data_IF_372691322284
#
_entry.id   IF_372691322284
#
_cell.length_a   1.000
_cell.length_b   1.000
_cell.length_c   1.000
_cell.angle_alpha   90.00
_cell.angle_beta   90.00
_cell.angle_gamma   90.00
#
_symmetry.space_group_name_H-M   'P 1'
#
loop_
_entity.id
_entity.type
_entity.pdbx_description
1 polymer ?
#
# COMPACT_ATOMS: atom_id res chain seq x y z
N UNK A 1 6.94 -2.05 -18.26
CA UNK A 1 5.50 -1.58 -17.27
C UNK A 1 5.02 -3.08 -16.19
N UNK A 2 5.85 -3.26 -15.31
CA UNK A 2 5.53 -4.30 -14.01
C UNK A 2 4.17 -5.14 -14.20
N UNK A 3 3.15 -3.81 -14.19
CA UNK A 3 1.67 -4.72 -14.06
C UNK A 3 1.20 -4.65 -15.71
N UNK A 4 0.92 -5.46 -16.42
CA UNK A 4 0.27 -5.66 -18.17
C UNK A 4 -1.25 -5.61 -17.92
N UNK A 5 -1.96 -4.36 -19.00
CA UNK A 5 -3.52 -4.83 -18.99
C UNK A 5 -3.42 -5.93 -19.88
N UNK A 6 -4.61 -7.11 -19.19
CA UNK A 6 -4.91 -7.96 -20.03
C UNK A 6 -6.08 -8.50 -18.90
N UNK A 7 -7.33 -9.61 -19.70
CA UNK A 7 -8.54 -9.99 -19.09
C UNK A 7 -8.26 -11.21 -18.33
N UNK A 8 -6.51 -11.20 -18.20
CA UNK A 8 -6.24 -13.08 -17.07
C UNK A 8 -6.34 -12.35 -15.84
N UNK A 9 -7.04 -13.43 -14.87
CA UNK A 9 -6.83 -13.60 -13.45
C UNK A 9 -5.94 -12.60 -12.76
N UNK A 10 -5.72 -11.89 -12.43
CA UNK A 10 -4.56 -11.02 -11.16
C UNK A 10 -4.56 -11.71 -9.99
N UNK A 11 -6.24 -12.18 -9.30
CA UNK A 11 -6.31 -12.15 -8.01
C UNK A 11 -7.71 -12.44 -8.00
N UNK A 12 -8.10 -13.54 -6.84
CA UNK A 12 -9.81 -14.09 -6.22
C UNK A 12 -9.50 -13.75 -5.04
N UNK A 13 -10.40 -12.61 -4.63
CA UNK A 13 -10.92 -11.86 -2.98
C UNK A 13 -11.65 -12.99 -2.29
N UNK A 14 -11.62 -12.86 -0.85
CA UNK A 14 -11.74 -13.37 0.08
C UNK A 14 -13.57 -13.79 0.04
N UNK A 15 -14.26 -13.56 -1.10
CA UNK A 15 -15.63 -13.64 -1.01
C UNK A 15 -15.55 -14.66 -2.59
N UNK A 16 -14.57 -14.97 -3.20
CA UNK A 16 -14.54 -15.65 -3.90
C UNK A 16 -14.40 -15.31 -5.79
N UNK A 17 -14.50 -13.74 -5.52
CA UNK A 17 -14.74 -13.23 -6.49
C UNK A 17 -13.33 -13.12 -7.14
N UNK A 18 -13.77 -13.21 -9.11
CA UNK A 18 -12.21 -12.99 -10.21
C UNK A 18 -12.15 -11.69 -9.97
N UNK A 19 -10.93 -11.11 -10.24
CA UNK A 19 -10.59 -9.77 -10.16
C UNK A 19 -9.31 -9.69 -11.75
N UNK A 20 -9.52 -9.66 -12.93
CA UNK A 20 -8.45 -9.14 -13.95
C UNK A 20 -7.64 -7.85 -13.57
N UNK A 21 -6.45 -8.40 -14.14
CA UNK A 21 -5.49 -7.54 -14.44
C UNK A 21 -5.91 -5.98 -15.13
N UNK A 22 -6.77 -5.77 -15.72
CA UNK A 22 -7.84 -4.72 -16.46
C UNK A 22 -8.58 -4.08 -15.59
N UNK A 23 -9.25 -4.85 -15.10
CA UNK A 23 -10.45 -4.21 -13.83
C UNK A 23 -9.15 -3.85 -12.56
N UNK A 24 -7.84 -4.65 -12.17
CA UNK A 24 -7.30 -4.17 -11.12
C UNK A 24 -6.72 -2.95 -10.97
N UNK A 25 -6.10 -2.46 -12.85
CA UNK A 25 -5.49 -1.41 -13.08
C UNK A 25 -6.49 -0.29 -13.49
N UNK A 26 -7.30 -0.54 -13.57
CA UNK A 26 -8.27 1.04 -13.58
C UNK A 26 -8.84 1.24 -12.46
N UNK A 27 -8.93 0.47 -11.20
CA UNK A 27 -9.18 0.47 -9.80
C UNK A 27 -8.27 1.06 -8.93
N UNK A 28 -6.10 0.64 -9.75
CA UNK A 28 -5.36 1.53 -9.48
C UNK A 28 -5.30 3.04 -9.72
N UNK A 29 -5.97 3.30 -10.89
CA UNK A 29 -5.85 4.66 -11.13
C UNK A 29 -7.29 5.51 -11.14
N UNK A 30 -8.65 4.63 -10.52
CA UNK A 30 -9.60 5.70 -9.20
C UNK A 30 -9.28 6.04 -8.26
N UNK A 31 -8.19 4.97 -8.09
CA UNK A 31 -7.83 5.31 -6.02
C UNK A 31 -6.49 6.56 -6.65
N UNK A 32 -5.90 6.64 -7.44
CA UNK A 32 -5.10 7.82 -7.78
C UNK A 32 -5.59 9.21 -8.08
N UNK A 33 -7.03 8.74 -8.45
CA UNK A 33 -7.68 10.00 -8.15
C UNK A 33 -7.70 11.04 -6.96
N UNK A 34 -7.57 10.29 -6.00
CA UNK A 34 -8.03 11.04 -4.63
C UNK A 34 -7.18 11.59 -3.78
N UNK A 35 -5.76 11.95 -4.60
CA UNK A 35 -5.08 12.54 -4.29
C UNK A 35 -3.89 12.84 -5.65
N UNK A 36 -3.13 13.87 -5.12
CA UNK A 36 -2.30 14.29 -6.11
C UNK A 36 -0.63 14.12 -6.48
N UNK A 37 0.11 14.33 -6.97
CA UNK A 37 1.71 13.21 -7.00
C UNK A 37 2.33 13.84 -5.18
N UNK A 38 2.97 12.78 -5.17
CA UNK A 38 3.39 12.76 -4.15
C UNK A 38 4.76 12.76 -3.73
N UNK A 39 5.23 13.31 -5.06
CA UNK A 39 6.85 13.61 -4.96
C UNK A 39 7.79 12.71 -4.36
N UNK A 40 7.86 11.54 -3.83
CA UNK A 40 8.37 10.71 -3.25
C UNK A 40 8.11 10.77 -1.26
N UNK A 41 6.98 11.48 -1.07
CA UNK A 41 6.42 10.94 0.00
C UNK A 41 5.89 10.03 0.24
N UNK A 42 6.17 9.94 1.97
CA UNK A 42 5.84 8.41 2.61
C UNK A 42 4.07 8.54 2.42
N UNK A 43 3.31 7.84 2.65
CA UNK A 43 1.85 7.21 2.68
C UNK A 43 1.48 5.82 3.87
N UNK A 44 1.04 6.19 4.65
CA UNK A 44 0.73 4.94 5.65
C UNK A 44 -0.20 4.15 5.28
N UNK A 45 0.03 2.86 5.25
CA UNK A 45 -1.56 1.97 4.86
C UNK A 45 -1.39 0.70 6.06
N UNK A 46 -2.85 1.20 6.23
CA UNK A 46 -3.33 0.70 7.60
C UNK A 46 -4.29 -0.32 7.53
N UNK A 47 -4.61 -1.46 6.78
CA UNK A 47 -5.72 -2.08 6.71
C UNK A 47 -5.60 -3.68 6.48
N UNK A 48 -6.47 -4.69 6.84
CA UNK A 48 -7.00 -5.63 6.39
C UNK A 48 -6.05 -6.34 5.16
N UNK A 49 -6.04 -7.65 4.75
CA UNK A 49 -5.87 -7.86 3.41
C UNK A 49 -7.11 -8.02 2.63
N UNK A 50 -7.24 -7.71 1.67
CA UNK A 50 -8.06 -7.15 0.88
C UNK A 50 -7.95 -6.47 -0.52
N UNK A 51 -8.75 -6.26 -1.40
CA UNK A 51 -8.71 -5.44 -2.86
C UNK A 51 -8.49 -4.21 -2.73
N UNK A 52 -8.77 -3.72 -1.89
CA UNK A 52 -8.79 -2.36 -1.44
C UNK A 52 -7.04 -1.45 -0.97
N UNK A 53 -6.49 -2.62 -0.15
CA UNK A 53 -5.19 -2.41 0.05
C UNK A 53 -4.34 -2.50 -0.95
N UNK A 54 -4.64 -3.29 -2.08
CA UNK A 54 -4.04 -3.56 -3.06
C UNK A 54 -3.76 -2.17 -3.97
N UNK A 55 -5.17 -1.75 -4.21
CA UNK A 55 -5.42 -0.22 -4.85
C UNK A 55 -4.93 0.41 -4.03
N UNK A 56 -4.84 0.76 -2.98
CA UNK A 56 -3.94 1.62 -2.21
C UNK A 56 -2.62 1.85 -2.54
N UNK A 57 -2.18 0.23 -2.30
CA UNK A 57 -0.69 0.42 -2.41
C UNK A 57 0.24 0.36 -3.71
N UNK A 58 -0.55 0.28 -4.61
CA UNK A 58 -0.15 0.50 -6.24
C UNK A 58 -0.83 1.90 -6.93
N UNK A 59 -1.67 2.54 -6.00
CA UNK A 59 -1.66 4.11 -6.38
C UNK A 59 -1.12 5.32 -5.51
N UNK A 60 -0.13 4.50 -4.85
CA UNK A 60 0.78 5.14 -3.93
C UNK A 60 2.27 5.56 -4.76
N UNK A 61 2.28 4.57 -5.75
CA UNK A 61 3.35 4.13 -6.73
C UNK A 61 2.86 5.10 -8.19
N UNK A 62 1.69 4.70 -8.27
CA UNK A 62 1.22 5.29 -9.32
C UNK A 62 1.65 7.00 -9.12
N UNK A 63 1.17 7.59 -8.25
CA UNK A 63 1.30 8.98 -7.70
C UNK A 63 2.97 9.47 -7.04
N UNK A 64 3.66 8.33 -7.37
CA UNK A 64 5.23 8.89 -7.29
C UNK A 64 5.21 8.75 -5.55
N UNK A 65 4.28 8.21 -4.76
CA UNK A 65 4.87 8.16 -3.26
C UNK A 65 5.44 6.54 -3.16
N UNK A 66 5.85 6.61 -1.30
CA UNK A 66 6.37 5.59 -0.78
C UNK A 66 5.32 4.92 -0.03
N UNK A 67 5.44 3.46 -0.01
CA UNK A 67 4.34 2.98 0.73
C UNK A 67 4.68 2.58 1.92
N UNK A 68 4.24 2.85 3.10
CA UNK A 68 4.70 2.65 4.53
C UNK A 68 3.81 1.63 5.11
N UNK A 69 4.24 0.06 4.73
CA UNK A 69 2.72 -0.61 5.73
C UNK A 69 3.15 -1.58 6.78
N UNK A 70 2.00 -1.57 8.03
CA UNK A 70 2.26 -2.04 9.09
C UNK A 70 0.95 -2.79 9.05
N UNK A 71 1.29 -3.71 10.33
CA UNK A 71 0.24 -5.25 10.22
C UNK A 71 -1.43 -4.60 11.06
N UNK A 72 -2.10 -4.73 10.50
CA UNK A 72 -3.47 -3.78 10.50
C UNK A 72 -4.11 -4.34 11.88
N UNK A 73 -3.41 -5.09 13.10
CA UNK A 73 -3.27 -4.88 14.55
C UNK A 73 -2.46 -4.42 15.36
N UNK A 74 -1.60 -3.57 14.73
CA UNK A 74 -0.70 -2.76 15.31
C UNK A 74 -1.42 -2.12 16.32
N UNK A 75 -0.75 -1.98 17.57
CA UNK A 75 -1.36 -0.91 18.87
C UNK A 75 -1.41 0.63 18.47
N UNK A 76 -2.40 1.32 19.15
CA UNK A 76 -1.77 3.12 18.56
C UNK A 76 -0.44 3.14 19.42
N UNK A 77 0.14 2.70 20.18
CA UNK A 77 1.84 2.98 20.78
C UNK A 77 2.57 2.89 19.19
N UNK A 78 2.47 1.32 18.57
CA UNK A 78 3.30 1.15 17.63
C UNK A 78 2.87 1.98 16.31
N UNK A 79 1.40 1.96 15.65
CA UNK A 79 1.13 2.98 15.25
C UNK A 79 1.76 4.88 15.24
N UNK A 80 1.81 5.05 16.22
CA UNK A 80 2.28 6.47 16.96
C UNK A 80 3.64 6.52 16.63
N UNK A 81 4.22 5.31 17.29
CA UNK A 81 5.90 5.02 16.75
C UNK A 81 6.23 4.90 14.84
N UNK A 82 5.28 4.59 14.26
CA UNK A 82 5.69 4.60 12.99
C UNK A 82 5.06 6.05 12.10
N UNK A 83 4.29 6.75 12.76
CA UNK A 83 3.94 8.01 12.58
C UNK A 83 5.12 8.96 12.56
N UNK A 84 5.29 8.69 13.58
CA UNK A 84 6.87 10.00 13.94
C UNK A 84 8.10 9.01 13.05
N UNK A 85 8.33 8.45 12.96
CA UNK A 85 9.60 8.26 12.77
C UNK A 85 9.24 8.06 10.58
N UNK A 86 8.49 7.71 10.42
CA UNK A 86 7.84 7.24 8.76
C UNK A 86 7.57 8.90 8.41
N UNK A 87 7.02 9.97 9.13
CA UNK A 87 6.35 11.23 8.74
C UNK A 87 5.37 10.94 7.56
N UNK A 88 4.41 10.24 7.50
CA UNK A 88 3.37 10.44 6.56
C UNK A 88 2.48 11.53 6.15
N UNK A 89 2.55 11.73 4.65
CA UNK A 89 1.63 13.18 4.37
C UNK A 89 0.38 12.59 4.41
N UNK A 90 0.14 10.81 4.28
CA UNK A 90 -0.96 10.49 4.30
C UNK A 90 -1.75 9.35 4.55
N UNK A 91 -2.74 8.89 5.24
CA UNK A 91 -3.51 7.49 5.79
C UNK A 91 -3.84 6.85 4.95
N UNK A 92 -3.91 5.57 4.64
CA UNK A 92 -5.41 4.49 4.17
C UNK A 92 -5.22 4.11 5.52
N UNK A 93 -6.55 4.23 6.06
CA UNK A 93 -7.18 3.57 7.09
C UNK A 93 -8.98 2.87 6.68
N UNK A 94 -9.14 1.56 7.21
CA UNK A 94 -10.38 0.98 7.17
C UNK A 94 -11.42 1.72 8.71
N UNK A 95 -12.28 0.73 9.24
CA UNK A 95 -13.44 1.42 9.70
C UNK A 95 -13.38 0.61 10.89
N UNK A 96 -12.06 -0.69 10.46
CA UNK A 96 -11.30 -1.44 12.09
C UNK A 96 -10.37 -0.81 12.54
N UNK A 97 -9.60 -0.18 11.77
CA UNK A 97 -8.27 0.58 11.91
C UNK A 97 -8.64 1.78 12.77
N UNK A 98 -9.78 3.15 11.94
CA UNK A 98 -9.69 3.82 12.70
C UNK A 98 -9.67 4.19 13.69
N UNK A 99 -10.05 4.02 14.82
CA UNK A 99 -10.31 4.36 16.06
C UNK A 99 -8.61 4.27 16.90
N UNK A 100 -7.68 3.22 16.13
CA UNK A 100 -6.31 3.39 16.53
C UNK A 100 -5.59 4.23 15.72
N UNK A 101 -5.83 4.79 14.68
CA UNK A 101 -5.33 5.47 13.91
C UNK A 101 -5.47 6.83 14.86
N UNK A 102 -6.73 7.65 14.94
CA UNK A 102 -7.13 8.47 16.00
C UNK A 102 -6.04 8.27 16.98
N UNK A 103 -6.40 7.48 17.54
CA UNK A 103 -5.34 7.33 18.91
C UNK A 103 -4.19 7.79 19.06
N UNK A 104 -3.57 6.85 18.05
CA UNK A 104 -2.30 6.93 17.84
C UNK A 104 -1.62 8.57 17.22
N UNK A 105 -2.52 8.89 16.80
CA UNK A 105 -2.58 10.44 16.16
C UNK A 105 -2.69 11.57 17.58
N UNK A 106 -3.63 11.48 18.48
CA UNK A 106 -3.44 12.17 19.61
C UNK A 106 -2.26 11.97 21.10
N UNK A 107 -1.08 10.40 20.60
CA UNK A 107 -0.21 10.67 20.78
C UNK A 107 1.38 11.66 20.14
N UNK A 108 1.02 11.92 19.05
CA UNK A 108 2.40 12.89 18.47
C UNK A 108 2.35 13.88 19.26
N UNK A 109 3.12 14.36 19.79
CA UNK A 109 3.95 15.99 20.32
C UNK A 109 3.55 17.01 19.46
N UNK A 110 3.79 16.96 17.28
CA UNK A 110 3.80 17.74 16.83
C UNK A 110 2.71 17.46 16.16
N UNK A 111 1.64 16.90 16.17
CA UNK A 111 0.52 16.72 15.42
C UNK A 111 -0.23 18.09 14.93
N UNK A 112 -0.41 18.81 13.70
CA UNK A 112 -0.62 19.70 13.55
C UNK A 112 -2.01 19.53 12.88
N UNK A 113 -2.39 18.23 12.41
CA UNK A 113 -3.65 18.05 12.21
C UNK A 113 -3.45 18.04 10.60
N UNK A 114 -2.59 17.98 9.85
CA UNK A 114 -2.37 18.18 8.32
C UNK A 114 -2.06 16.74 7.51
N UNK A 115 -1.96 15.81 8.36
CA UNK A 115 -2.37 14.38 8.12
C UNK A 115 -3.24 14.03 7.31
N UNK A 116 -3.43 13.97 5.71
CA UNK A 116 -5.02 13.32 4.96
C UNK A 116 -5.33 11.92 5.31
N UNK A 117 -6.32 12.05 5.96
CA UNK A 117 -6.93 10.49 6.16
C UNK A 117 -7.87 10.43 5.10
N UNK A 118 -7.80 9.11 4.54
CA UNK A 118 -8.83 8.47 3.60
C UNK A 118 -9.14 7.05 4.61
N UNK A 119 -10.59 7.03 4.91
CA UNK A 119 -10.87 5.75 5.26
C UNK A 119 -11.67 4.93 3.77
N UNK A 120 -11.13 3.95 3.64
CA UNK A 120 -11.04 2.86 1.73
C UNK A 120 -12.15 2.48 1.90
N UNK A 121 -13.06 2.21 3.16
CA UNK A 121 -14.52 1.65 3.18
C UNK A 121 -15.56 2.87 2.88
N UNK A 122 -15.24 4.03 3.08
CA UNK A 122 -16.01 5.24 2.82
C UNK A 122 -16.10 5.55 0.92
N UNK A 123 -14.70 4.04 -0.04
CA UNK A 123 -14.81 4.84 -0.97
C UNK A 123 -15.83 4.12 -1.95
N UNK A 124 -16.38 4.74 -2.62
CA UNK A 124 -17.29 4.53 -3.54
C UNK A 124 -16.71 4.42 -5.11
N UNK A 125 -16.48 3.21 -5.41
CA UNK A 125 -15.28 2.94 -6.68
C UNK A 125 -16.20 3.51 -8.01
N UNK A 126 -17.49 3.11 -8.11
CA UNK A 126 -18.44 3.69 -9.30
C UNK A 126 -18.27 5.20 -9.42
N UNK A 127 -18.21 5.95 -8.48
CA UNK A 127 -18.23 7.26 -8.25
C UNK A 127 -16.66 8.17 -8.62
N UNK A 128 -15.79 7.23 -8.71
CA UNK A 128 -14.33 7.58 -9.20
C UNK A 128 -14.06 7.31 -10.65
N UNK A 129 -13.46 8.45 -10.62
CA UNK A 129 -12.88 8.83 -12.62
C UNK A 129 -11.91 8.28 -12.18
N UNK A 130 -10.74 7.52 -13.63
CA UNK A 130 -9.97 6.96 -13.61
C UNK A 130 -8.66 8.51 -13.78
N UNK A 131 -7.73 8.06 -12.77
CA UNK A 131 -6.86 9.19 -13.05
C UNK A 131 -5.98 9.11 -14.76
N UNK A 132 -6.47 9.98 -15.52
CA UNK A 132 -5.48 10.19 -16.76
C UNK A 132 -4.14 10.40 -17.13
N UNK A 133 -3.37 9.41 -16.68
CA UNK A 133 -1.67 9.05 -16.90
C UNK A 133 -2.07 7.74 -16.98
N UNK A 134 -1.03 7.39 -17.86
CA UNK A 134 0.37 5.86 -17.44
C UNK A 134 0.03 5.48 -16.71
N UNK A 135 -0.16 3.74 -16.15
CA UNK A 135 0.10 3.55 -14.58
C UNK A 135 1.52 3.69 -14.96
N UNK A 136 2.25 4.01 -13.84
CA UNK A 136 4.08 4.20 -13.16
C UNK A 136 4.14 3.45 -12.08
N UNK A 137 5.11 2.68 -11.87
CA UNK A 137 5.83 1.95 -10.90
C UNK A 137 7.19 2.92 -10.56
N UNK A 138 7.77 2.56 -9.25
CA UNK A 138 9.22 3.06 -9.09
C UNK A 138 10.24 2.61 -10.16
N UNK A 139 11.22 3.22 -10.23
CA UNK A 139 11.89 2.44 -10.90
C UNK A 139 13.94 2.44 -10.53
N UNK A 140 14.54 1.58 -10.70
CA UNK A 140 15.80 1.32 -10.09
C UNK A 140 15.51 1.47 -8.85
N UNK A 141 16.27 1.99 -7.57
CA UNK A 141 16.53 2.45 -6.80
C UNK A 141 15.67 3.46 -5.82
N UNK A 142 14.71 3.97 -7.02
CA UNK A 142 13.67 5.05 -6.24
C UNK A 142 12.72 3.88 -5.01
N UNK A 143 12.73 4.53 -4.07
CA UNK A 143 12.69 3.88 -2.73
C UNK A 143 10.89 3.36 -2.95
N UNK A 144 10.73 2.59 -3.05
CA UNK A 144 9.30 2.10 -3.40
C UNK A 144 8.03 1.56 -1.73
N UNK A 145 8.89 0.95 -0.98
CA UNK A 145 8.37 0.57 0.00
C UNK A 145 9.14 0.73 1.34
N UNK A 146 8.52 1.12 2.74
CA UNK A 146 9.01 1.03 3.76
C UNK A 146 8.20 -0.02 5.04
N UNK A 147 9.25 -1.47 5.12
CA UNK A 147 8.39 -1.95 6.23
C UNK A 147 8.65 -1.94 7.59
N UNK A 148 8.23 -1.99 8.31
CA UNK A 148 8.49 -2.07 9.81
C UNK A 148 8.28 -3.48 10.07
N UNK A 149 9.79 -4.01 10.98
CA UNK A 149 9.90 -5.04 11.67
C UNK A 149 10.20 -4.98 12.78
N UNK A 150 9.07 -6.23 13.70
CA UNK A 150 9.28 -6.31 15.52
C UNK A 150 10.94 -6.45 15.51
N UNK A 151 11.58 -5.43 16.02
CA UNK A 151 12.95 -5.20 16.42
C UNK A 151 13.53 -5.98 17.94
N UNK A 152 14.78 -6.69 17.71
CA UNK A 152 15.22 -7.40 18.50
C UNK A 152 14.93 -6.61 19.96
N UNK A 153 15.46 -5.25 19.56
CA UNK A 153 15.69 -4.24 20.21
C UNK A 153 14.24 -3.53 21.07
N UNK A 154 13.38 -4.04 20.69
CA UNK A 154 12.33 -3.55 21.32
C UNK A 154 11.37 -2.63 20.46
N UNK A 155 11.93 -1.72 19.91
CA UNK A 155 11.22 -0.49 19.12
C UNK A 155 10.92 -1.23 17.29
N UNK A 156 10.14 -0.84 16.82
CA UNK A 156 9.90 -1.85 15.03
C UNK A 156 11.44 -0.59 14.60
N UNK A 157 11.27 -1.16 13.23
CA UNK A 157 12.94 -0.84 12.38
C UNK A 157 12.03 -0.70 11.04
N UNK A 158 12.02 0.46 10.53
CA UNK A 158 11.70 0.79 8.99
C UNK A 158 12.88 0.95 7.96
N UNK A 159 12.45 -0.72 7.51
CA UNK A 159 13.47 -1.24 6.46
C UNK A 159 13.21 -0.56 5.37
N UNK A 160 14.03 -0.32 4.62
CA UNK A 160 13.45 0.94 3.50
C UNK A 160 14.03 0.18 1.94
N UNK A 161 13.28 -0.04 1.21
CA UNK A 161 13.34 -1.05 0.06
C UNK A 161 13.28 -0.40 -1.72
N UNK A 162 14.03 -0.18 -1.99
CA UNK A 162 13.95 0.23 -3.51
C UNK A 162 13.35 -0.62 -3.77
N UNK A 163 12.30 -0.23 -5.44
CA UNK A 163 11.92 -0.94 -6.55
C UNK A 163 13.23 -2.43 -6.82
N UNK A 164 14.22 -1.65 -7.18
CA UNK A 164 15.61 -3.06 -7.47
C UNK A 164 15.33 -4.10 -6.38
N UNK A 165 14.97 -3.87 -4.92
CA UNK A 165 15.51 -5.06 -4.04
C UNK A 165 14.31 -6.01 -4.15
N UNK A 166 12.46 -5.24 -4.54
CA UNK A 166 12.03 -6.06 -4.58
C UNK A 166 11.93 -6.92 -5.88
N UNK A 167 12.30 -6.22 -7.24
CA UNK A 167 12.71 -7.04 -8.11
C UNK A 167 13.19 -7.96 -8.05
N UNK A 168 14.69 -7.73 -7.74
CA UNK A 168 15.20 -8.94 -6.91
C UNK A 168 15.08 -9.98 -6.56
N UNK A 169 14.00 -9.61 -5.59
CA UNK A 169 13.73 -10.65 -4.45
C UNK A 169 12.50 -11.39 -5.30
N UNK A 170 11.96 -10.80 -6.25
CA UNK A 170 11.09 -11.39 -6.79
C UNK A 170 11.32 -12.37 -8.32
N UNK A 171 12.15 -11.66 -9.08
CA UNK A 171 13.43 -12.24 -9.88
C UNK A 171 13.89 -13.59 -9.70
N UNK A 172 14.15 -13.81 -8.26
CA UNK A 172 15.07 -15.08 -7.62
C UNK A 172 13.88 -16.14 -7.56
N UNK A 173 12.99 -15.63 -6.96
CA UNK A 173 11.41 -16.75 -6.77
C UNK A 173 11.12 -17.42 -7.88
N UNK A 174 11.29 -16.71 -8.99
CA UNK A 174 10.66 -16.86 -9.91
C UNK A 174 11.93 -17.76 -11.04
N UNK A 175 12.95 -17.43 -10.63
CA UNK A 175 14.10 -18.24 -11.56
C UNK A 175 14.73 -19.69 -10.70
N UNK A 176 13.85 -19.67 -9.50
CA UNK A 176 13.97 -20.54 -8.94
C UNK A 176 12.73 -21.82 -8.89
N UNK A 177 11.74 -21.31 -9.81
CA UNK A 177 10.67 -21.83 -9.73
C UNK A 177 9.58 -22.20 -8.11
N UNK A 178 9.59 -21.13 -7.46
CA UNK A 178 9.25 -20.99 -6.55
C UNK A 178 8.01 -21.71 -6.53
N UNK A 179 7.89 -19.97 -7.75
CA UNK A 179 6.54 -19.56 -7.60
C UNK A 179 6.53 -19.95 -9.91
N UNK A 180 5.46 -20.37 -10.08
CA UNK A 180 5.23 -20.50 -11.73
C UNK A 180 3.76 -19.68 -11.97
N UNK A 181 3.56 -19.88 -13.71
CA UNK A 181 2.61 -19.16 -14.31
C UNK A 181 1.13 -20.10 -13.49
N UNK A 182 1.03 -21.59 -13.24
CA UNK A 182 -0.32 -22.39 -12.82
C UNK A 182 -0.22 -21.99 -10.91
N UNK A 183 0.70 -21.46 -10.38
CA UNK A 183 0.78 -21.52 -8.96
C UNK A 183 -0.49 -20.43 -8.76
N UNK A 184 -1.02 -20.59 -7.45
CA UNK A 184 -1.89 -19.69 -6.85
C UNK A 184 -1.45 -19.70 -5.20
N UNK A 185 -1.04 -18.35 -4.80
CA UNK A 185 -0.78 -17.58 -3.30
C UNK A 185 -1.98 -17.41 -2.58
N UNK A 186 -1.96 -17.76 -1.24
CA UNK A 186 -2.77 -17.27 -0.33
C UNK A 186 -1.93 -15.95 0.22
N UNK A 187 -2.67 -14.88 0.48
CA UNK A 187 -2.14 -14.13 1.13
C UNK A 187 -3.42 -14.01 2.45
N UNK A 188 -2.55 -13.91 3.71
CA UNK A 188 -3.39 -13.93 4.84
C UNK A 188 -3.09 -13.03 5.67
#
# INVERSE_FOLDING_TARGET
MFIKESNDLAFVDFNGKDHSYKEFLSNIKKYSSLYDDLGGKNVLVLSENRPEWLYSFFSIWNNKGVVVSIDANSTPDEISYVLNDSSPEMIFCTNGTKERVDKALEKLDSYDGHVKIINIDNIVLEELNEKNQEYRTPLGDELAAMLYTSGTTGNPKGVMLSFNNLLSNMTGIIEREIITSIDQTLAL
#
